data_IF_888474912406
#
_entry.id   IF_888474912406
#
_cell.length_a   1.000
_cell.length_b   1.000
_cell.length_c   1.000
_cell.angle_alpha   90.00
_cell.angle_beta   90.00
_cell.angle_gamma   90.00
#
_symmetry.space_group_name_H-M   'P 1'
#
loop_
_entity.id
_entity.type
_entity.pdbx_description
1 polymer ?
#
# COMPACT_ATOMS: atom_id res chain seq x y z
N UNK A 1 -12.75 -18.76 9.12
CA UNK A 1 -14.18 -17.63 7.64
C UNK A 1 -14.51 -16.29 8.78
N UNK A 2 -14.49 -14.95 7.90
CA UNK A 2 -14.16 -14.09 8.04
C UNK A 2 -15.40 -13.54 8.93
N UNK A 3 -16.49 -13.88 8.85
CA UNK A 3 -17.45 -13.45 9.46
C UNK A 3 -17.75 -14.52 10.75
N UNK A 4 -17.13 -15.11 11.04
CA UNK A 4 -17.41 -16.13 12.51
C UNK A 4 -16.25 -14.94 13.34
N UNK A 5 -15.14 -15.14 12.74
CA UNK A 5 -13.49 -14.66 13.39
C UNK A 5 -12.71 -13.86 12.76
N UNK A 6 -11.70 -13.33 13.41
CA UNK A 6 -10.52 -12.89 13.14
C UNK A 6 -9.18 -13.39 13.14
N UNK A 7 -9.10 -14.36 11.95
CA UNK A 7 -7.85 -15.28 11.54
C UNK A 7 -6.23 -14.62 12.25
N UNK A 8 -6.40 -14.14 13.31
CA UNK A 8 -5.18 -13.70 13.98
C UNK A 8 -4.32 -15.18 14.43
N UNK A 9 -3.09 -15.48 14.32
CA UNK A 9 -2.09 -16.13 14.64
C UNK A 9 -2.68 -16.51 16.74
N UNK A 10 -3.07 -17.61 16.48
CA UNK A 10 -2.98 -17.69 18.32
C UNK A 10 -1.97 -18.37 19.04
N UNK A 11 -0.93 -19.05 18.02
CA UNK A 11 0.49 -19.93 18.58
C UNK A 11 1.76 -19.52 18.40
N UNK A 12 1.46 -18.08 18.14
CA UNK A 12 2.48 -17.01 18.21
C UNK A 12 2.12 -15.52 18.42
N UNK A 13 2.51 -14.85 19.45
CA UNK A 13 2.40 -13.31 19.41
C UNK A 13 2.64 -12.82 18.51
N UNK A 14 0.93 -11.93 17.29
CA UNK A 14 1.41 -11.17 16.38
C UNK A 14 1.54 -9.61 16.60
N UNK A 15 2.35 -9.12 16.40
CA UNK A 15 2.70 -7.56 16.24
C UNK A 15 1.41 -6.81 15.74
N UNK A 16 0.16 -6.68 16.13
CA UNK A 16 -1.15 -6.11 15.66
C UNK A 16 -0.52 -4.87 15.57
N UNK A 17 -0.56 -3.78 16.02
CA UNK A 17 -0.04 -2.42 16.31
C UNK A 17 0.62 -2.23 14.74
N UNK A 18 1.44 -2.68 14.37
CA UNK A 18 2.37 -2.95 12.74
C UNK A 18 1.55 -2.93 12.15
N UNK A 19 0.84 -3.96 12.01
CA UNK A 19 -0.24 -4.29 10.75
C UNK A 19 -1.17 -3.31 10.87
N UNK A 20 -1.42 -2.71 11.64
CA UNK A 20 -3.06 -1.53 11.40
C UNK A 20 -2.55 0.04 10.97
N UNK A 21 -1.42 0.04 11.81
CA UNK A 21 -0.83 1.22 11.11
C UNK A 21 -0.03 1.77 10.01
N UNK A 22 0.58 0.27 9.39
CA UNK A 22 1.02 0.34 8.24
C UNK A 22 -0.28 -0.08 6.83
N UNK A 23 -1.35 -0.21 7.70
CA UNK A 23 -2.57 -0.26 6.97
C UNK A 23 -2.89 0.88 6.45
N UNK A 24 -3.19 1.65 7.78
CA UNK A 24 -3.43 3.09 7.32
C UNK A 24 -3.29 3.52 6.56
N UNK A 25 -1.52 3.70 6.77
CA UNK A 25 -0.33 3.97 5.83
C UNK A 25 -0.63 4.46 4.72
N UNK A 26 -0.93 2.47 3.91
CA UNK A 26 -1.11 2.68 2.60
C UNK A 26 -2.64 2.85 2.00
N UNK A 27 -3.53 2.95 2.77
CA UNK A 27 -4.79 3.71 2.49
C UNK A 27 -4.62 5.15 2.24
N UNK A 28 -4.04 6.15 3.21
CA UNK A 28 -3.48 7.43 3.23
C UNK A 28 -2.78 7.67 2.28
N UNK A 29 -2.18 6.86 1.51
CA UNK A 29 -1.16 7.20 0.24
C UNK A 29 0.31 7.28 0.36
N UNK A 30 0.84 7.45 1.78
CA UNK A 30 1.81 7.79 2.27
C UNK A 30 3.15 7.11 1.79
N UNK A 31 4.02 8.07 1.40
CA UNK A 31 5.32 6.90 1.23
C UNK A 31 6.50 7.66 1.91
N UNK A 32 6.38 7.78 3.05
CA UNK A 32 7.32 8.14 4.11
C UNK A 32 7.45 7.57 5.03
N UNK A 33 8.65 6.64 5.47
CA UNK A 33 8.40 5.63 6.91
C UNK A 33 8.66 6.54 7.91
N UNK A 34 9.59 7.45 8.03
CA UNK A 34 9.26 8.35 9.24
C UNK A 34 7.95 8.44 9.78
N UNK A 35 6.63 8.24 8.98
CA UNK A 35 5.52 8.27 9.99
C UNK A 35 5.31 7.35 10.51
N UNK A 36 5.17 6.05 10.03
CA UNK A 36 5.36 5.06 11.03
C UNK A 36 6.43 4.63 11.94
N UNK A 37 7.56 5.01 11.43
CA UNK A 37 8.71 5.41 12.69
C UNK A 37 8.59 5.99 13.99
N UNK A 38 7.70 7.27 13.75
CA UNK A 38 7.40 8.38 15.04
C UNK A 38 6.23 7.45 15.69
N UNK A 39 5.33 6.71 14.79
CA UNK A 39 4.29 5.98 16.01
C UNK A 39 5.23 4.27 16.52
N UNK A 40 6.66 4.42 16.96
CA UNK A 40 6.96 3.06 17.27
C UNK A 40 6.89 1.79 15.83
N UNK A 41 6.46 2.24 14.89
CA UNK A 41 6.48 1.21 13.94
C UNK A 41 7.52 1.02 12.65
N UNK A 42 8.61 0.14 12.71
CA UNK A 42 9.74 0.50 11.99
C UNK A 42 10.23 -0.68 11.20
N UNK A 43 8.84 -1.49 10.67
CA UNK A 43 8.77 -2.66 9.59
C UNK A 43 9.58 -1.81 8.10
N UNK A 44 9.28 -0.61 8.12
CA UNK A 44 10.15 0.24 6.81
C UNK A 44 11.48 0.91 7.19
N UNK A 45 11.79 0.89 8.46
CA UNK A 45 13.27 1.72 8.86
C UNK A 45 14.33 1.21 7.81
N UNK A 46 14.40 -0.09 7.59
CA UNK A 46 15.68 -0.68 7.03
C UNK A 46 15.86 -0.31 5.43
N UNK A 47 14.79 -0.76 4.93
CA UNK A 47 14.51 0.02 3.38
C UNK A 47 14.37 1.28 3.25
N UNK A 48 14.17 2.33 4.14
CA UNK A 48 13.87 3.23 4.24
C UNK A 48 15.60 4.37 4.49
N UNK A 49 16.77 3.70 4.96
CA UNK A 49 17.64 3.67 5.22
C UNK A 49 18.80 4.63 4.70
N UNK A 50 19.48 5.52 4.61
CA UNK A 50 20.24 6.13 4.08
C UNK A 50 21.30 5.08 3.22
N UNK A 51 21.73 4.30 3.80
CA UNK A 51 22.28 3.29 3.19
C UNK A 51 22.11 2.29 1.95
N UNK A 52 20.49 1.83 2.80
CA UNK A 52 20.14 0.76 1.83
C UNK A 52 19.54 1.96 0.47
N UNK A 53 18.66 3.00 0.56
CA UNK A 53 18.73 4.17 -0.70
C UNK A 53 20.08 4.41 -1.59
N UNK A 54 21.16 4.50 -0.98
CA UNK A 54 22.39 4.80 -1.21
C UNK A 54 22.48 3.37 -2.37
N UNK A 55 22.53 2.20 -1.65
CA UNK A 55 22.74 0.83 -2.32
C UNK A 55 21.77 0.69 -3.53
N UNK A 56 20.33 1.18 -3.59
CA UNK A 56 19.44 1.30 -4.56
C UNK A 56 20.20 2.34 -5.73
N UNK A 57 21.01 3.13 -5.59
CA UNK A 57 21.56 4.39 -6.67
C UNK A 57 20.67 5.77 -5.98
N UNK A 58 19.67 5.49 -5.13
CA UNK A 58 19.08 7.05 -4.46
C UNK A 58 19.34 7.74 -3.62
N UNK A 59 20.76 8.39 -4.63
CA UNK A 59 21.74 9.05 -3.41
C UNK A 59 21.17 10.50 -3.37
N UNK A 60 20.07 10.94 -4.41
CA UNK A 60 19.96 12.71 -4.08
C UNK A 60 17.85 12.04 -3.45
N UNK A 61 17.43 11.18 -2.77
CA UNK A 61 16.14 10.55 -2.78
C UNK A 61 16.34 11.03 -0.85
N UNK A 62 15.47 11.74 -0.30
CA UNK A 62 15.40 11.85 1.28
C UNK A 62 15.55 10.44 2.01
N UNK A 63 15.98 10.19 3.30
CA UNK A 63 15.88 9.22 4.14
C UNK A 63 14.32 9.17 4.53
N UNK A 64 13.59 7.70 4.15
CA UNK A 64 12.72 7.20 4.74
C UNK A 64 11.66 7.27 3.28
N UNK A 65 12.14 8.06 2.52
CA UNK A 65 11.23 8.54 1.08
C UNK A 65 11.54 6.79 0.50
N UNK A 66 10.11 6.46 0.21
CA UNK A 66 10.37 4.77 -0.51
C UNK A 66 10.06 4.65 -1.74
N UNK A 67 9.78 5.74 -2.31
CA UNK A 67 9.40 5.98 -3.61
C UNK A 67 8.43 5.67 -3.80
N UNK A 68 7.62 5.45 -4.91
CA UNK A 68 6.06 5.21 -5.16
C UNK A 68 5.09 3.46 -5.28
N UNK A 69 5.95 3.67 -3.67
CA UNK A 69 5.05 1.64 -2.98
C UNK A 69 3.48 1.86 -3.23
N UNK A 70 3.39 1.08 -2.09
CA UNK A 70 1.63 0.26 -2.25
C UNK A 70 0.83 1.64 -1.92
N UNK A 71 1.19 2.15 -1.25
CA UNK A 71 0.01 3.54 -1.08
C UNK A 71 -0.03 4.67 -2.03
N UNK A 72 0.89 4.88 -2.57
CA UNK A 72 0.98 5.86 -4.18
C UNK A 72 0.22 4.74 -4.96
N UNK A 73 0.53 3.57 -5.26
CA UNK A 73 -0.18 2.71 -6.37
C UNK A 73 -1.34 2.67 -6.69
N UNK A 74 -1.99 2.40 -4.85
CA UNK A 74 -3.36 2.76 -4.63
C UNK A 74 -4.22 3.68 -4.75
N UNK A 75 -4.30 5.15 -4.85
CA UNK A 75 -4.02 6.73 -4.41
C UNK A 75 -3.76 7.26 -5.94
N UNK A 76 -2.85 6.74 -6.30
CA UNK A 76 -2.45 7.78 -7.52
C UNK A 76 -1.44 6.66 -8.45
N UNK A 77 -2.18 5.54 -9.38
CA UNK A 77 -1.64 4.78 -10.06
C UNK A 77 -1.38 5.66 -11.01
N UNK A 78 -0.13 5.56 -11.62
CA UNK A 78 0.32 6.37 -12.52
C UNK A 78 0.65 7.67 -12.91
N UNK A 79 0.81 8.37 -11.76
CA UNK A 79 1.11 9.54 -11.54
C UNK A 79 2.76 9.76 -11.90
N UNK A 80 3.40 10.79 -11.71
CA UNK A 80 4.91 10.92 -11.95
C UNK A 80 5.15 11.05 -10.28
N UNK A 81 5.87 9.91 -10.07
CA UNK A 81 6.25 10.42 -8.61
C UNK A 81 7.48 11.11 -8.53
N UNK A 82 7.95 12.45 -7.71
CA UNK A 82 8.45 13.26 -7.30
C UNK A 82 9.68 13.19 -6.00
N UNK A 83 8.77 12.84 -4.81
CA UNK A 83 9.03 13.13 -3.80
C UNK A 83 7.61 12.61 -2.38
N UNK A 84 8.09 12.44 -1.53
CA UNK A 84 7.41 11.83 -0.64
C UNK A 84 6.88 12.76 0.17
N UNK A 85 7.13 13.83 -0.24
CA UNK A 85 6.50 15.48 0.53
C UNK A 85 5.07 16.28 -0.49
N UNK A 86 5.61 15.86 -1.61
CA UNK A 86 4.48 16.34 -2.92
C UNK A 86 3.24 16.26 -2.66
N UNK A 87 2.52 16.93 -2.89
CA UNK A 87 0.57 16.73 -3.24
C UNK A 87 0.66 15.99 -4.51
N UNK A 88 -0.18 14.83 -4.52
CA UNK A 88 -0.82 13.75 -5.56
C UNK A 88 -2.02 14.11 -5.62
N UNK A 89 -3.06 14.90 -4.98
CA UNK A 89 -4.06 15.01 -4.80
C UNK A 89 -4.83 15.50 -6.58
N UNK A 90 -5.59 14.44 -6.83
CA UNK A 90 -6.11 14.06 -8.37
C UNK A 90 -5.38 14.23 -9.42
N UNK A 91 -3.90 13.28 -8.94
CA UNK A 91 -3.06 12.68 -9.86
C UNK A 91 -3.37 11.54 -9.58
N UNK A 92 -2.86 10.58 -11.26
CA UNK A 92 -2.77 9.24 -11.05
C UNK A 92 -4.22 8.55 -10.92
N UNK A 93 -4.22 7.51 -10.92
CA UNK A 93 -6.06 6.93 -10.84
C UNK A 93 -5.86 6.07 -9.16
N UNK A 94 -6.69 6.79 -8.29
CA UNK A 94 -7.50 5.78 -7.50
C UNK A 94 -8.05 4.84 -6.88
N UNK A 95 -7.33 4.03 -7.57
CA UNK A 95 -7.90 2.40 -7.64
C UNK A 95 -8.73 2.04 -6.27
N UNK A 96 -8.26 2.38 -4.90
CA UNK A 96 -9.25 2.68 -3.87
C UNK A 96 -10.26 2.88 -3.87
N UNK A 97 -10.24 3.64 -4.53
CA UNK A 97 -11.44 4.65 -4.40
C UNK A 97 -12.73 4.05 -5.37
N UNK A 98 -12.34 3.61 -6.78
CA UNK A 98 -13.15 2.80 -7.55
C UNK A 98 -13.37 1.73 -7.34
N UNK A 99 -12.41 0.65 -6.21
CA UNK A 99 -13.00 -0.08 -6.09
C UNK A 99 -14.07 -0.31 -5.26
N UNK A 100 -14.18 0.68 -4.26
CA UNK A 100 -15.15 1.43 -2.86
C UNK A 100 -16.36 1.34 -3.66
N UNK A 101 -16.27 2.06 -4.99
CA UNK A 101 -17.66 2.85 -5.67
C UNK A 101 -17.94 1.83 -6.17
N UNK A 102 -17.56 1.10 -7.28
CA UNK A 102 -17.97 -0.61 -7.59
C UNK A 102 -18.08 -1.11 -6.81
N UNK A 103 -17.37 -2.07 -5.58
CA UNK A 103 -18.42 -2.77 -4.83
C UNK A 103 -19.93 -2.06 -4.06
N UNK A 104 -20.09 -1.04 -4.39
CA UNK A 104 -21.55 -0.40 -3.56
C UNK A 104 -22.44 -0.40 -5.29
N UNK A 105 -22.04 -0.02 -5.98
CA UNK A 105 -22.56 0.62 -7.09
C UNK A 105 -22.62 -0.60 -8.31
N UNK A 106 -21.78 -1.66 -8.47
CA UNK A 106 -22.03 -2.45 -9.35
C UNK A 106 -21.33 -3.78 -8.36
N UNK A 107 -21.58 -4.55 -7.52
CA UNK A 107 -21.29 -5.66 -6.83
C UNK A 107 -20.42 -6.81 -7.92
N UNK A 108 -21.37 -6.87 -8.66
CA UNK A 108 -21.41 -8.13 -9.55
C UNK A 108 -20.01 -8.01 -10.68
N UNK A 109 -19.58 -6.60 -10.68
CA UNK A 109 -18.32 -6.75 -11.23
C UNK A 109 -16.90 -7.90 -10.97
N UNK A 110 -16.64 -8.12 -12.75
CA UNK A 110 -15.46 -9.09 -12.14
C UNK A 110 -14.25 -8.75 -12.32
N UNK A 111 -14.04 -7.36 -11.94
CA UNK A 111 -13.02 -6.29 -12.15
C UNK A 111 -13.12 -5.51 -11.07
N UNK A 112 -13.34 -6.01 -9.93
CA UNK A 112 -13.14 -4.81 -8.56
C UNK A 112 -11.54 -5.36 -7.96
N UNK A 113 -10.87 -5.09 -8.58
CA UNK A 113 -9.32 -4.85 -8.44
C UNK A 113 -8.42 -3.80 -8.37
N UNK A 114 -7.72 -4.24 -7.13
CA UNK A 114 -6.51 -3.26 -6.44
C UNK A 114 -4.83 -3.93 -6.59
N UNK A 115 -4.24 -3.47 -7.46
CA UNK A 115 -3.04 -3.73 -8.09
C UNK A 115 -1.75 -2.62 -7.42
N UNK A 116 -0.45 -3.03 -7.32
CA UNK A 116 0.43 -2.22 -6.54
C UNK A 116 1.38 -2.45 -7.42
N UNK A 117 1.36 -3.44 -8.25
CA UNK A 117 2.43 -4.05 -9.56
C UNK A 117 2.25 -3.63 -10.09
N UNK A 118 3.11 -2.32 -10.61
CA UNK A 118 3.59 -1.20 -11.50
C UNK A 118 4.88 -1.06 -12.09
N UNK A 119 4.98 -2.07 -13.49
CA UNK A 119 6.27 -2.00 -14.14
C UNK A 119 7.23 -0.73 -14.76
N UNK A 120 6.36 0.22 -14.79
CA UNK A 120 7.18 1.25 -14.91
C UNK A 120 7.87 2.14 -14.07
N UNK A 121 7.27 1.96 -12.91
CA UNK A 121 7.34 2.69 -11.55
C UNK A 121 8.13 1.85 -10.46
N UNK A 122 8.53 0.10 -10.41
CA UNK A 122 9.30 -0.43 -10.14
C UNK A 122 10.73 -0.55 -9.91
N UNK A 123 11.53 0.24 -11.15
CA UNK A 123 12.70 0.66 -10.64
C UNK A 123 13.03 1.78 -9.82
N UNK A 124 11.75 2.58 -9.50
CA UNK A 124 11.72 3.93 -8.36
C UNK A 124 11.38 3.39 -7.05
N UNK A 125 11.02 2.16 -6.30
CA UNK A 125 10.81 1.51 -5.09
C UNK A 125 11.60 1.57 -4.34
N UNK A 126 11.56 1.28 -2.96
CA UNK A 126 12.69 1.11 -2.46
C UNK A 126 12.64 -0.33 -2.22
N UNK A 127 11.32 -1.44 -2.57
CA UNK A 127 11.26 -2.68 -2.30
C UNK A 127 9.88 -2.71 -3.08
N UNK A 128 10.36 -3.59 -4.24
CA UNK A 128 8.60 -4.02 -5.16
C UNK A 128 7.75 -4.46 -4.27
N UNK A 129 6.57 -4.39 -4.45
CA UNK A 129 5.65 -4.93 -4.10
C UNK A 129 5.43 -6.67 -3.23
N UNK A 130 5.47 -6.97 -2.85
CA UNK A 130 5.16 -8.79 -2.57
C UNK A 130 3.68 -9.07 -2.69
N UNK A 131 3.18 -8.31 -2.26
CA UNK A 131 1.63 -8.23 -2.11
C UNK A 131 0.92 -7.39 -3.25
N UNK A 132 1.19 -8.07 -4.29
CA UNK A 132 0.72 -7.19 -6.01
C UNK A 132 -0.31 -6.78 -6.13
N UNK A 133 -1.39 -7.49 -6.19
CA UNK A 133 -2.92 -7.57 -6.57
C UNK A 133 -3.83 -7.96 -5.16
N UNK A 134 -4.53 -7.72 -5.12
CA UNK A 134 -6.01 -7.76 -4.59
C UNK A 134 -7.49 -7.89 -5.75
N UNK A 135 -7.97 -8.93 -5.72
CA UNK A 135 -9.33 -9.00 -6.45
C UNK A 135 -10.19 -9.15 -5.35
N UNK A 136 -11.34 -8.45 -5.48
CA UNK A 136 -12.57 -8.45 -4.66
C UNK A 136 -13.50 -8.67 -5.31
N UNK A 137 -14.88 -9.67 -4.59
CA UNK A 137 -16.05 -10.56 -5.03
C UNK A 137 -17.11 -10.00 -3.87
N UNK A 138 -18.33 -9.94 -4.69
CA UNK A 138 -19.62 -9.58 -3.88
C UNK A 138 -20.71 -11.31 -4.21
N UNK A 139 -21.28 -11.54 -2.88
CA UNK A 139 -21.86 -12.11 -3.10
C UNK A 139 -23.01 -12.35 -2.11
N UNK A 140 -24.31 -11.92 -2.25
CA UNK A 140 -25.23 -11.42 -1.11
C UNK A 140 -25.15 -10.54 0.07
N UNK A 141 -24.84 -9.81 -0.77
CA UNK A 141 -24.42 -8.54 -0.05
C UNK A 141 -22.55 -8.87 1.25
N UNK A 142 -21.92 -9.46 0.66
CA UNK A 142 -20.97 -9.83 1.35
C UNK A 142 -19.70 -9.71 0.83
N UNK A 143 -18.69 -8.97 0.99
CA UNK A 143 -17.29 -8.60 0.42
C UNK A 143 -16.95 -10.13 0.68
N UNK A 144 -15.97 -10.74 -0.34
CA UNK A 144 -14.59 -11.44 -0.04
C UNK A 144 -13.51 -11.07 -0.76
N UNK A 145 -11.89 -11.16 -0.65
CA UNK A 145 -11.02 -10.88 -1.18
C UNK A 145 -9.77 -12.09 -1.32
N UNK A 146 -9.66 -11.94 -2.40
CA UNK A 146 -8.15 -12.86 -3.18
C UNK A 146 -7.23 -11.90 -3.20
N UNK A 147 -5.68 -12.02 -2.29
CA UNK A 147 -4.66 -11.88 -2.39
C UNK A 147 -3.68 -12.42 -2.91
#
# INVERSE_FOLDING_TARGET
>A
NLRDEFPLLTTKRVFWKGVLEELLWFIKGSTNAKELSSKGVKIWDANGSRDFLDGLGFSNRAEGDLGPVYGFQWRHFGAEYKDMDSDYSGQGVDQLQKVIDTIKTNPNDRRIILCAWNPKDLPLMALPPCHALCQFYVVNGEPSCQL
#
